data_IF_373946415143
#
_entry.id   IF_373946415143
#
_cell.length_a   1.000
_cell.length_b   1.000
_cell.length_c   1.000
_cell.angle_alpha   90.00
_cell.angle_beta   90.00
_cell.angle_gamma   90.00
#
_symmetry.space_group_name_H-M   'P 1'
#
loop_
_entity.id
_entity.type
_entity.pdbx_description
1 polymer ?
#
# COMPACT_ATOMS: atom_id res chain seq x y z
N UNK A 1 37.09 49.59 -57.98
CA UNK A 1 36.04 49.52 -58.19
C UNK A 1 35.27 48.11 -57.72
N UNK A 2 34.33 48.59 -56.47
CA UNK A 2 33.21 48.65 -56.46
C UNK A 2 32.67 47.09 -56.78
N UNK A 3 31.81 46.55 -56.20
CA UNK A 3 30.34 47.02 -55.00
C UNK A 3 30.79 45.65 -53.93
N UNK A 4 30.42 46.16 -53.06
CA UNK A 4 29.63 45.47 -51.68
C UNK A 4 28.44 44.43 -51.82
N UNK A 5 27.97 43.93 -51.52
CA UNK A 5 26.68 43.26 -51.48
C UNK A 5 26.86 42.17 -50.30
N UNK A 6 25.40 42.17 -49.14
CA UNK A 6 25.75 41.34 -48.13
C UNK A 6 24.39 40.81 -47.78
N UNK A 7 24.30 40.23 -47.08
CA UNK A 7 23.43 38.81 -46.36
C UNK A 7 22.83 37.78 -47.26
N UNK A 8 22.40 36.58 -46.38
CA UNK A 8 21.47 36.08 -45.56
C UNK A 8 21.89 34.65 -45.03
N UNK A 9 22.85 34.46 -43.76
CA UNK A 9 22.42 33.27 -43.09
C UNK A 9 21.23 32.66 -43.02
N UNK A 10 20.38 31.72 -43.68
CA UNK A 10 19.21 31.25 -43.29
C UNK A 10 19.38 30.02 -42.56
N UNK A 11 19.82 30.04 -40.90
CA UNK A 11 19.81 29.55 -39.82
C UNK A 11 18.37 29.08 -39.72
N UNK A 12 17.61 28.09 -40.44
CA UNK A 12 16.67 26.90 -40.07
C UNK A 12 16.28 26.50 -38.66
N UNK A 13 16.19 27.43 -37.95
CA UNK A 13 15.79 26.63 -36.45
C UNK A 13 14.27 25.91 -37.18
N UNK A 14 14.10 24.41 -37.13
CA UNK A 14 13.41 23.66 -36.83
C UNK A 14 12.89 23.68 -35.49
N UNK A 15 12.39 24.31 -35.02
CA UNK A 15 11.73 24.48 -33.67
C UNK A 15 11.41 22.81 -33.39
N UNK A 16 11.87 22.01 -32.56
CA UNK A 16 11.44 20.88 -32.47
C UNK A 16 10.53 21.12 -31.02
N UNK A 17 9.09 21.03 -31.88
CA UNK A 17 7.87 21.00 -30.70
C UNK A 17 7.43 20.21 -30.07
N UNK A 18 8.42 19.47 -29.75
CA UNK A 18 8.49 18.06 -28.27
C UNK A 18 6.96 17.85 -27.43
N UNK A 19 5.57 17.12 -28.24
CA UNK A 19 4.31 17.76 -26.80
C UNK A 19 5.11 16.52 -26.11
N UNK A 20 4.85 17.19 -24.28
CA UNK A 20 4.88 16.33 -23.40
C UNK A 20 4.07 15.48 -23.85
N UNK A 21 4.28 13.77 -23.95
CA UNK A 21 3.64 12.99 -24.09
C UNK A 21 3.41 12.81 -22.85
N UNK A 22 2.06 13.12 -21.81
CA UNK A 22 1.38 12.32 -20.80
C UNK A 22 0.76 11.34 -21.02
N UNK A 23 1.66 10.20 -20.60
CA UNK A 23 1.93 8.86 -20.51
C UNK A 23 0.64 8.13 -20.08
N UNK A 24 -0.51 8.11 -20.91
CA UNK A 24 -1.78 7.18 -19.68
C UNK A 24 -0.93 5.62 -18.92
N UNK A 25 -0.60 6.40 -18.07
CA UNK A 25 -0.15 4.62 -17.73
C UNK A 25 -1.39 3.30 -17.21
N UNK A 26 -1.69 2.77 -18.08
CA UNK A 26 -2.28 1.65 -18.04
C UNK A 26 -2.40 1.34 -16.81
N UNK A 27 -3.39 0.99 -15.63
CA UNK A 27 -3.69 0.87 -14.40
C UNK A 27 -3.53 -0.71 -14.17
N UNK A 28 -2.99 -1.42 -15.08
CA UNK A 28 -2.70 -2.76 -15.08
C UNK A 28 -1.33 -3.03 -15.00
N UNK A 29 -0.63 -1.83 -15.63
CA UNK A 29 1.18 -1.88 -15.95
C UNK A 29 1.62 -1.52 -14.67
N UNK A 30 1.67 -1.35 -12.97
CA UNK A 30 2.17 -1.23 -12.06
C UNK A 30 3.52 -1.54 -11.83
N UNK A 31 4.80 -1.68 -13.01
CA UNK A 31 6.04 -1.85 -12.94
C UNK A 31 6.58 -1.41 -11.99
N UNK A 32 7.05 -2.51 -10.92
CA UNK A 32 7.23 -2.18 -9.28
C UNK A 32 8.73 -1.87 -9.95
N UNK A 33 9.17 -0.47 -10.12
CA UNK A 33 10.74 -0.04 -9.53
C UNK A 33 10.94 0.09 -9.05
N UNK A 34 9.88 0.27 -7.48
CA UNK A 34 10.78 0.27 -6.33
C UNK A 34 10.06 -0.81 -5.74
N UNK A 35 10.60 -1.28 -4.35
CA UNK A 35 10.68 -2.71 -3.53
C UNK A 35 9.80 -1.91 -2.71
N UNK A 36 9.69 -0.42 -2.60
CA UNK A 36 8.88 0.44 -1.45
C UNK A 36 7.12 0.09 -1.50
N UNK A 37 6.73 0.26 0.21
CA UNK A 37 5.62 0.71 0.12
C UNK A 37 4.85 1.16 -1.13
N UNK A 38 3.34 1.08 -0.94
CA UNK A 38 3.07 2.12 -2.10
C UNK A 38 1.09 1.42 -1.91
N UNK A 39 0.14 2.39 -2.38
CA UNK A 39 -1.35 2.46 -2.18
C UNK A 39 -1.46 1.09 -2.51
N UNK A 40 -1.09 0.68 -3.86
CA UNK A 40 -1.60 -1.28 -4.12
C UNK A 40 -1.41 -2.13 -3.26
N UNK A 41 -0.07 -2.38 -2.34
CA UNK A 41 0.24 -2.71 -1.39
C UNK A 41 -0.72 -3.15 -0.20
N UNK A 42 -1.48 -1.58 0.22
CA UNK A 42 -1.74 -1.66 1.60
C UNK A 42 -3.13 -1.28 0.95
N UNK A 43 -3.39 -1.56 0.00
CA UNK A 43 -5.12 -2.27 -0.73
C UNK A 43 -4.90 -3.44 -0.70
N UNK A 44 -4.23 -4.37 -1.22
CA UNK A 44 -3.93 -5.68 -0.78
C UNK A 44 -3.82 -6.43 0.55
N UNK A 45 -3.26 -5.66 1.13
CA UNK A 45 -3.36 -5.85 2.78
C UNK A 45 -4.61 -5.81 3.01
N UNK A 46 -5.45 -4.78 3.02
CA UNK A 46 -6.45 -4.65 3.33
C UNK A 46 -7.69 -5.35 2.95
N UNK A 47 -7.62 -5.35 2.12
CA UNK A 47 -8.13 -6.92 1.22
C UNK A 47 -7.89 -8.56 1.86
N UNK A 48 -7.10 -8.98 2.21
CA UNK A 48 -6.56 -9.69 2.49
C UNK A 48 -6.96 -10.29 4.01
N UNK A 49 -6.87 -9.65 5.12
CA UNK A 49 -6.94 -8.59 6.28
C UNK A 49 -8.43 -8.98 6.51
N UNK A 50 -9.35 -8.23 5.73
CA UNK A 50 -10.65 -8.49 5.78
C UNK A 50 -11.38 -9.55 5.59
N UNK A 51 -10.77 -10.14 4.66
CA UNK A 51 -11.05 -12.01 4.35
C UNK A 51 -10.95 -12.70 5.40
N UNK A 52 -10.23 -12.73 5.92
CA UNK A 52 -9.19 -13.30 6.97
C UNK A 52 -10.17 -13.12 8.11
N UNK A 53 -10.57 -11.73 8.55
CA UNK A 53 -11.70 -11.55 9.41
C UNK A 53 -13.19 -11.89 9.20
N UNK A 54 -13.60 -11.59 8.18
CA UNK A 54 -14.90 -12.66 7.52
C UNK A 54 -15.03 -13.63 7.53
N UNK A 55 -14.11 -14.39 7.19
CA UNK A 55 -13.67 -15.78 7.21
C UNK A 55 -13.65 -17.00 8.42
N UNK A 56 -13.10 -16.12 9.65
CA UNK A 56 -13.37 -16.47 10.89
C UNK A 56 -14.24 -17.18 11.92
N UNK A 57 -14.26 -18.06 12.17
CA UNK A 57 -15.52 -18.30 12.85
C UNK A 57 -15.29 -17.97 14.35
N UNK A 58 -14.24 -17.33 14.95
CA UNK A 58 -14.07 -17.42 16.00
C UNK A 58 -14.34 -15.52 16.36
N UNK A 59 -14.71 -14.93 15.77
CA UNK A 59 -15.06 -13.76 15.39
C UNK A 59 -16.87 -13.53 15.29
N UNK A 60 -17.05 -13.20 16.80
CA UNK A 60 -18.89 -12.83 16.63
C UNK A 60 -18.96 -11.43 15.94
N UNK A 61 -19.63 -11.40 14.57
CA UNK A 61 -20.11 -11.04 13.99
C UNK A 61 -21.60 -9.67 14.39
N UNK A 62 -22.30 -10.36 15.39
CA UNK A 62 -23.45 -9.85 16.05
C UNK A 62 -22.89 -8.47 16.84
N UNK A 63 -21.53 -8.41 17.72
CA UNK A 63 -20.93 -7.48 18.49
C UNK A 63 -20.57 -5.95 17.80
N UNK A 64 -19.87 -5.03 17.98
CA UNK A 64 -19.13 -3.93 17.80
C UNK A 64 -17.86 -4.35 18.10
N UNK A 65 -16.86 -3.88 17.15
CA UNK A 65 -15.94 -3.78 17.01
C UNK A 65 -14.86 -2.18 17.24
N UNK A 66 -14.14 -2.05 17.31
CA UNK A 66 -13.12 -0.67 17.31
C UNK A 66 -11.93 -0.59 16.54
N UNK A 67 -11.08 -0.39 16.27
CA UNK A 67 -9.65 -0.09 15.92
C UNK A 67 -9.14 0.60 16.67
N UNK A 68 -7.80 -0.02 17.32
CA UNK A 68 -7.20 0.30 18.32
C UNK A 68 -5.55 0.66 17.24
N UNK A 69 -4.72 1.42 18.26
CA UNK A 69 -3.42 1.89 17.36
C UNK A 69 -2.51 0.33 16.40
N UNK A 70 -2.12 0.80 15.43
CA UNK A 70 -1.55 -0.43 14.42
C UNK A 70 -0.04 0.63 14.20
N UNK A 71 1.17 0.14 14.87
CA UNK A 71 2.57 0.03 15.18
C UNK A 71 3.23 -0.10 13.61
N UNK A 72 4.05 1.19 13.82
CA UNK A 72 4.70 1.05 12.26
C UNK A 72 6.02 0.15 12.62
N UNK A 73 6.69 -0.86 12.45
CA UNK A 73 7.87 -1.23 12.77
C UNK A 73 8.92 -2.07 11.52
N UNK A 74 8.11 -1.14 10.36
CA UNK A 74 8.96 -1.24 8.95
C UNK A 74 10.21 -0.27 8.90
N UNK A 75 10.73 -0.35 7.98
CA UNK A 75 12.12 0.44 7.36
C UNK A 75 11.05 1.67 6.38
N UNK A 76 10.06 1.19 6.13
CA UNK A 76 9.51 2.52 5.32
C UNK A 76 7.92 2.92 6.06
N UNK A 77 7.88 4.52 5.70
CA UNK A 77 6.42 5.33 6.64
C UNK A 77 5.39 4.55 5.63
N UNK A 78 5.16 3.79 6.25
CA UNK A 78 3.61 3.83 6.19
C UNK A 78 2.60 4.26 6.53
N UNK A 79 1.65 4.67 5.79
CA UNK A 79 0.07 5.01 6.69
C UNK A 79 -0.21 4.08 7.41
N UNK A 80 -0.17 3.61 8.68
CA UNK A 80 -0.91 2.67 9.44
C UNK A 80 -2.42 3.04 9.79
N UNK A 81 -2.43 4.68 9.86
CA UNK A 81 -3.79 5.16 10.00
C UNK A 81 -4.81 4.60 8.89
N UNK A 82 -4.63 4.98 7.24
CA UNK A 82 -5.18 5.00 5.95
C UNK A 82 -5.33 3.39 6.05
N UNK A 83 -4.21 2.57 6.33
CA UNK A 83 -4.64 0.93 6.34
C UNK A 83 -6.09 0.30 7.43
N UNK A 84 -6.08 0.99 8.20
CA UNK A 84 -6.79 0.69 9.66
C UNK A 84 -8.37 1.12 8.96
N UNK A 85 -7.87 2.58 8.33
CA UNK A 85 -9.94 2.97 8.01
C UNK A 85 -9.96 2.07 6.77
N UNK A 86 -9.08 1.87 5.58
CA UNK A 86 -9.54 0.67 4.46
C UNK A 86 -10.31 -0.59 5.13
N UNK A 87 -9.33 -1.48 6.06
CA UNK A 87 -9.98 -2.52 6.79
C UNK A 87 -11.10 -2.28 7.13
N UNK A 88 -11.67 -1.30 7.95
CA UNK A 88 -12.79 -0.45 8.82
C UNK A 88 -14.07 -0.96 8.09
N UNK A 89 -13.24 0.07 6.73
CA UNK A 89 -14.43 0.66 5.63
C UNK A 89 -14.75 -0.54 5.13
N UNK A 90 -13.55 -1.24 4.72
CA UNK A 90 -14.60 -2.65 3.71
C UNK A 90 -15.03 -3.85 4.78
N UNK A 91 -14.95 -3.44 6.17
CA UNK A 91 -15.42 -4.84 7.07
C UNK A 91 -16.96 -3.87 6.93
N UNK A 92 -17.20 -2.74 7.10
CA UNK A 92 -18.77 -1.95 7.41
C UNK A 92 -19.23 -2.39 5.84
N UNK A 93 -18.18 -2.29 4.74
CA UNK A 93 -18.84 -2.43 3.57
C UNK A 93 -19.58 -3.82 3.06
N UNK A 94 -18.62 -4.94 3.94
CA UNK A 94 -19.52 -6.31 3.90
C UNK A 94 -20.83 -6.48 4.55
N UNK A 95 -21.17 -5.18 5.43
CA UNK A 95 -22.64 -5.41 6.30
C UNK A 95 -22.24 -6.64 7.51
N UNK A 96 -21.78 -7.40 7.53
CA UNK A 96 -21.67 -8.06 8.39
C UNK A 96 -20.72 -8.11 9.43
N UNK A 97 -20.01 -7.04 9.64
CA UNK A 97 -18.92 -6.75 10.85
C UNK A 97 -19.75 -5.40 10.90
N UNK A 98 -19.98 -4.56 12.96
CA UNK A 98 -20.43 -3.48 13.32
C UNK A 98 -19.41 -3.51 13.95
N UNK A 99 -18.26 -1.85 13.11
CA UNK A 99 -17.31 -1.13 13.19
C UNK A 99 -18.17 0.43 14.10
N UNK A 100 -17.16 0.75 15.37
CA UNK A 100 -17.84 2.05 16.05
C UNK A 100 -16.17 2.48 16.11
N UNK A 101 -16.65 3.97 16.11
CA UNK A 101 -15.09 4.70 16.56
C UNK A 101 -14.91 4.33 18.19
N UNK A 102 -13.44 4.46 18.30
CA UNK A 102 -12.46 4.27 19.00
C UNK A 102 -13.18 4.73 20.75
N UNK A 103 -13.94 5.81 20.68
CA UNK A 103 -14.74 6.27 21.82
C UNK A 103 -16.03 5.77 21.76
N UNK A 104 -16.56 5.03 21.44
CA UNK A 104 -17.47 4.43 21.56
C UNK A 104 -17.49 2.96 22.41
N UNK A 105 -18.41 2.44 23.10
CA UNK A 105 -17.55 1.25 23.96
C UNK A 105 -18.08 -0.43 23.19
N UNK A 106 -17.03 -0.46 22.34
CA UNK A 106 -17.10 -1.82 21.53
C UNK A 106 -17.19 -2.98 22.80
N UNK A 107 -17.13 -4.45 22.09
CA UNK A 107 -17.00 -5.30 22.26
C UNK A 107 -15.59 -5.83 22.47
N UNK A 108 -14.67 -5.68 21.08
CA UNK A 108 -13.43 -5.46 21.37
C UNK A 108 -12.74 -4.88 20.44
N UNK A 109 -10.98 -4.86 20.46
CA UNK A 109 -10.29 -3.71 19.98
C UNK A 109 -9.34 -4.61 18.72
N UNK A 110 -9.55 -4.16 17.57
CA UNK A 110 -8.64 -4.43 16.90
C UNK A 110 -6.95 -3.89 17.37
N UNK A 111 -5.85 -4.40 17.36
CA UNK A 111 -4.38 -4.01 17.39
C UNK A 111 -3.68 -4.44 16.04
N UNK A 112 -2.61 -3.46 15.76
CA UNK A 112 -1.89 -4.45 14.61
C UNK A 112 -0.49 -3.56 15.37
N UNK A 113 0.55 -4.56 14.26
CA UNK A 113 1.72 -4.30 13.82
C UNK A 113 1.95 -4.84 12.50
N UNK A 114 2.55 -3.46 12.07
CA UNK A 114 3.37 -3.82 10.65
C UNK A 114 4.93 -3.74 10.81
N UNK A 115 5.61 -5.10 10.42
CA UNK A 115 7.32 -4.81 10.42
C UNK A 115 7.64 -5.04 8.66
N UNK A 116 9.25 -4.69 8.50
CA UNK A 116 9.31 -5.32 7.19
C UNK A 116 11.06 -5.62 7.39
N UNK A 117 11.07 -7.32 6.27
CA UNK A 117 12.41 -7.73 6.50
C UNK A 117 12.98 -7.38 4.75
N UNK A 118 13.95 -6.71 4.94
CA UNK A 118 14.86 -6.46 3.27
C UNK A 118 15.66 -7.96 3.24
N UNK A 119 15.73 -8.48 2.52
CA UNK A 119 16.65 -9.73 2.20
C UNK A 119 17.73 -9.49 1.10
N UNK A 120 18.79 -9.77 1.05
CA UNK A 120 19.38 -9.51 -0.25
C UNK A 120 19.91 -10.75 -0.97
N UNK A 121 20.10 -10.96 -2.02
CA UNK A 121 20.21 -12.57 -2.51
C UNK A 121 21.17 -11.72 -4.04
N UNK A 122 22.11 -12.94 -3.99
CA UNK A 122 23.21 -12.59 -5.35
C UNK A 122 22.36 -12.65 -6.60
N UNK A 123 21.12 -12.70 -6.83
CA UNK A 123 20.34 -12.56 -8.26
C UNK A 123 19.04 -11.45 -8.00
N UNK A 124 18.28 -11.11 -6.78
CA UNK A 124 17.08 -10.41 -6.25
C UNK A 124 17.39 -9.77 -5.05
N UNK A 125 16.57 -8.76 -4.71
CA UNK A 125 16.52 -8.00 -3.90
C UNK A 125 14.97 -8.60 -2.94
N UNK A 126 14.47 -8.59 -2.08
CA UNK A 126 13.08 -9.38 -1.63
C UNK A 126 12.41 -8.64 -0.32
N UNK A 127 11.65 -7.68 -0.68
CA UNK A 127 10.92 -7.04 1.18
C UNK A 127 9.51 -8.04 1.30
N UNK A 128 9.82 -8.36 2.72
CA UNK A 128 8.64 -8.81 3.26
C UNK A 128 7.86 -7.79 3.98
N UNK A 129 6.12 -7.87 3.88
CA UNK A 129 6.04 -6.74 4.61
C UNK A 129 5.06 -7.86 5.52
N UNK A 130 5.05 -7.94 6.52
CA UNK A 130 4.28 -9.00 7.45
C UNK A 130 3.76 -7.86 8.91
N UNK A 131 2.21 -8.28 8.17
CA UNK A 131 1.11 -7.41 9.48
C UNK A 131 0.35 -8.25 9.99
N UNK A 132 0.75 -8.35 11.41
CA UNK A 132 -0.19 -8.64 12.84
C UNK A 132 -1.14 -7.69 12.87
N UNK A 133 -2.39 -8.60 13.10
CA UNK A 133 -3.15 -8.30 13.84
C UNK A 133 -4.36 -8.87 14.92
N UNK A 134 -4.57 -8.27 15.96
CA UNK A 134 -4.79 -9.21 16.76
C UNK A 134 -6.07 -8.34 17.17
N UNK A 135 -7.36 -9.20 18.05
CA UNK A 135 -8.51 -9.11 18.53
C UNK A 135 -8.88 -9.03 20.17
N UNK A 136 -8.59 -7.82 20.76
CA UNK A 136 -8.70 -8.29 22.67
C UNK A 136 -10.04 -7.54 22.66
N UNK A 137 -10.43 -8.43 23.58
CA UNK A 137 -11.66 -8.35 24.53
C UNK A 137 -11.64 -6.52 25.30
N UNK A 138 -12.75 -6.21 25.18
CA UNK A 138 -12.78 -4.35 26.57
C UNK A 138 -12.34 -5.07 27.80
N UNK A 139 -13.57 -5.61 28.06
CA UNK A 139 -13.73 -6.20 29.28
C UNK A 139 -12.91 -7.01 30.56
N UNK A 140 -12.16 -8.09 29.78
CA UNK A 140 -11.36 -9.16 29.82
C UNK A 140 -9.93 -8.92 29.50
N UNK A 141 -9.61 -7.59 28.84
CA UNK A 141 -8.10 -6.95 28.17
C UNK A 141 -7.62 -8.69 27.36
N UNK A 142 -8.32 -9.72 27.33
CA UNK A 142 -7.51 -11.32 26.45
C UNK A 142 -7.70 -11.01 25.10
N UNK A 143 -6.69 -11.51 24.38
CA UNK A 143 -6.13 -11.81 22.82
C UNK A 143 -7.76 -12.83 22.41
N UNK A 144 -8.10 -12.66 21.73
CA UNK A 144 -9.68 -13.50 21.60
C UNK A 144 -9.62 -13.98 20.04
N UNK A 145 -8.74 -13.39 19.51
CA UNK A 145 -8.28 -14.21 17.51
C UNK A 145 -7.18 -13.22 17.18
N UNK A 146 -6.10 -13.68 16.60
CA UNK A 146 -4.89 -12.98 16.12
C UNK A 146 -4.73 -13.65 14.60
N UNK A 147 -4.07 -13.40 13.50
CA UNK A 147 -3.55 -13.12 12.17
C UNK A 147 -2.75 -12.37 12.15
N UNK A 148 -1.72 -13.06 11.43
CA UNK A 148 -0.61 -12.90 10.39
C UNK A 148 -0.92 -13.08 8.66
N UNK A 149 -0.85 -11.61 8.25
CA UNK A 149 -0.45 -11.74 7.11
C UNK A 149 0.59 -10.90 6.29
N UNK A 150 1.25 -11.74 5.40
CA UNK A 150 2.29 -11.45 4.75
C UNK A 150 2.30 -11.01 3.38
N UNK A 151 2.78 -9.96 2.89
CA UNK A 151 3.14 -9.58 1.51
C UNK A 151 4.68 -9.76 0.83
N UNK A 152 4.77 -10.73 -0.14
CA UNK A 152 6.39 -10.21 -0.76
C UNK A 152 6.51 -9.59 -1.79
N UNK A 153 7.53 -8.78 -2.00
CA UNK A 153 8.27 -7.91 -2.76
C UNK A 153 8.95 -8.19 -3.35
N UNK A 154 9.13 -8.76 -4.67
CA UNK A 154 10.73 -8.84 -5.44
C UNK A 154 11.04 -8.01 -6.59
N UNK A 155 12.34 -7.50 -6.42
CA UNK A 155 12.96 -6.72 -7.06
C UNK A 155 13.96 -7.30 -7.87
N UNK A 156 13.48 -7.86 -9.38
CA UNK A 156 14.20 -8.38 -9.92
C UNK A 156 14.70 -7.51 -11.19
N UNK A 157 16.43 -7.27 -11.09
CA UNK A 157 17.34 -6.05 -12.17
C UNK A 157 16.53 -6.78 -13.58
N UNK A 158 16.23 -6.23 -14.15
CA UNK A 158 16.37 -5.72 -15.61
C UNK A 158 17.53 -6.61 -16.15
N UNK A 159 17.48 -7.01 -17.02
CA UNK A 159 18.78 -7.81 -17.65
C UNK A 159 18.84 -7.12 -19.12
N UNK A 160 18.35 -6.57 -19.31
CA UNK A 160 18.50 -5.81 -20.86
C UNK A 160 17.36 -4.89 -20.93
N UNK A 161 17.48 -3.29 -21.48
CA UNK A 161 16.50 -2.54 -21.21
C UNK A 161 17.67 -0.93 -22.01
N UNK A 162 17.57 -1.04 -23.30
CA UNK A 162 17.82 0.44 -23.70
C UNK A 162 17.27 1.45 -22.88
#
# INVERSE_FOLDING_TARGET
>A
MRRLLFLTSILLFTACNTPSKVKNINPKENQLTTIRWGENDLQEMANRVTKDILSSSTIDFSKSYSFGKIKNRSYDHIDTKHLANKIAMALVQSKKVKIVEKEGKSYGIFFGKISSIFKKNKRSKDMFFNFNLTLTDTQTSRIIWSHDVEIRKIYKKALFGW
#
